data_IF_412516337346
#
_entry.id   IF_412516337346
#
_cell.length_a   1.000
_cell.length_b   1.000
_cell.length_c   1.000
_cell.angle_alpha   90.00
_cell.angle_beta   90.00
_cell.angle_gamma   90.00
#
_symmetry.space_group_name_H-M   'P 1'
#
loop_
_entity.id
_entity.type
_entity.pdbx_description
1 polymer ?
#
# COMPACT_ATOMS: atom_id res chain seq x y z
N UNK A 1 -15.63 -4.15 17.39
CA UNK A 1 -14.56 -3.61 16.44
C UNK A 1 -14.00 -5.20 15.93
N UNK A 2 -13.35 -5.01 14.85
CA UNK A 2 -13.00 -6.81 13.79
C UNK A 2 -11.87 -7.28 15.33
N UNK A 3 -11.56 -6.34 15.74
CA UNK A 3 -9.79 -7.03 16.98
C UNK A 3 -10.65 -6.07 17.93
N UNK A 4 -10.15 -7.24 19.64
CA UNK A 4 -10.31 -6.69 20.53
C UNK A 4 -9.87 -5.81 20.95
N UNK A 5 -8.74 -4.88 20.24
CA UNK A 5 -8.02 -3.86 20.61
C UNK A 5 -8.02 -3.09 18.90
N UNK A 6 -7.52 -1.74 19.39
CA UNK A 6 -7.47 -0.81 18.52
C UNK A 6 -6.23 -0.87 17.26
N UNK A 7 -5.04 -1.03 18.37
CA UNK A 7 -3.77 -2.09 17.45
C UNK A 7 -3.53 -3.05 18.21
N UNK A 8 -2.62 -4.10 17.54
CA UNK A 8 -2.04 -5.44 17.93
C UNK A 8 -0.73 -5.37 17.27
N UNK A 9 0.41 -6.00 17.95
CA UNK A 9 1.37 -6.27 17.39
C UNK A 9 1.27 -8.37 16.96
N UNK A 10 1.47 -8.95 15.66
CA UNK A 10 1.21 -10.01 15.67
C UNK A 10 2.52 -10.53 14.53
N UNK A 11 3.13 -11.39 14.80
CA UNK A 11 4.34 -12.04 13.75
C UNK A 11 3.57 -12.64 12.56
N UNK A 12 4.65 -12.05 11.08
CA UNK A 12 4.56 -12.19 10.11
C UNK A 12 4.21 -13.71 10.00
N UNK A 13 4.62 -14.56 10.51
CA UNK A 13 4.90 -16.21 10.94
C UNK A 13 2.84 -16.20 10.46
N UNK A 14 2.09 -15.87 11.76
CA UNK A 14 0.92 -16.25 12.60
C UNK A 14 -0.54 -15.70 11.43
N UNK A 15 0.04 -14.68 10.68
CA UNK A 15 -0.57 -14.19 9.17
C UNK A 15 -0.25 -15.37 8.29
N UNK A 16 0.61 -16.38 8.19
CA UNK A 16 0.20 -17.43 7.46
C UNK A 16 -0.68 -18.52 7.24
N UNK A 17 -1.10 -18.66 8.56
CA UNK A 17 -1.93 -19.52 9.07
C UNK A 17 -3.28 -19.31 9.54
N UNK A 18 -3.11 -17.86 10.28
CA UNK A 18 -4.78 -17.29 10.99
C UNK A 18 -5.07 -15.97 10.15
N UNK A 19 -6.00 -16.46 9.58
CA UNK A 19 -7.07 -15.51 9.07
C UNK A 19 -7.74 -14.04 10.04
N UNK A 20 -6.90 -13.03 9.44
CA UNK A 20 -7.97 -12.19 10.20
C UNK A 20 -9.38 -11.56 9.45
N UNK A 21 -9.92 -11.20 10.51
CA UNK A 21 -10.92 -10.88 10.40
C UNK A 21 -11.94 -10.39 9.95
N UNK A 22 -11.73 -9.40 9.00
CA UNK A 22 -12.27 -8.45 7.94
C UNK A 22 -12.27 -9.24 6.34
N UNK A 23 -12.78 -8.99 5.92
CA UNK A 23 -13.20 -9.08 4.17
C UNK A 23 -11.46 -8.15 3.43
N UNK A 24 -11.69 -6.88 3.61
CA UNK A 24 -11.06 -6.33 3.02
C UNK A 24 -9.30 -5.77 4.33
N UNK A 25 -8.14 -5.90 3.48
CA UNK A 25 -6.75 -6.18 3.99
C UNK A 25 -6.32 -4.44 3.19
N UNK A 26 -5.50 -4.22 4.34
CA UNK A 26 -5.18 -2.69 3.58
C UNK A 26 -3.61 -2.97 4.18
N UNK A 27 -2.88 -2.83 3.36
CA UNK A 27 -1.42 -2.79 3.44
C UNK A 27 -1.01 -1.80 3.58
N UNK A 28 -0.16 -1.08 4.32
CA UNK A 28 0.77 0.24 4.78
C UNK A 28 2.13 0.37 4.88
N UNK A 29 2.83 0.62 4.09
CA UNK A 29 4.29 0.21 4.17
C UNK A 29 5.00 0.58 4.80
N UNK A 30 4.52 2.25 5.91
CA UNK A 30 4.99 2.90 7.06
C UNK A 30 4.10 3.02 7.53
N UNK A 31 4.53 2.26 8.95
CA UNK A 31 3.90 2.46 10.70
C UNK A 31 3.36 3.89 11.17
N UNK A 32 4.49 5.04 10.35
CA UNK A 32 3.87 6.04 11.03
C UNK A 32 2.49 6.60 10.19
N UNK A 33 2.08 5.91 9.16
CA UNK A 33 1.08 6.51 8.44
C UNK A 33 -0.20 6.64 9.02
N UNK A 34 -0.14 5.83 10.26
CA UNK A 34 -1.06 5.31 11.15
C UNK A 34 -1.77 6.51 11.64
N UNK A 35 -1.71 7.63 11.46
CA UNK A 35 -2.46 9.07 11.96
C UNK A 35 -2.95 9.22 10.45
N UNK A 36 -2.65 8.98 9.77
CA UNK A 36 -3.53 9.50 8.39
C UNK A 36 -4.59 8.78 8.08
N UNK A 37 -4.69 7.40 8.43
CA UNK A 37 -5.25 6.61 8.44
C UNK A 37 -7.18 6.88 8.77
N UNK A 38 -8.22 6.93 8.74
CA UNK A 38 -9.60 7.51 8.79
C UNK A 38 -9.88 6.68 10.35
N UNK A 39 -10.33 7.67 11.46
CA UNK A 39 -10.40 6.64 12.72
C UNK A 39 -11.35 6.03 13.03
N UNK A 40 -11.61 4.92 13.18
CA UNK A 40 -12.40 3.78 13.51
C UNK A 40 -13.89 4.66 13.96
N UNK A 41 -13.98 5.14 14.88
CA UNK A 41 -15.47 5.97 15.68
C UNK A 41 -15.61 7.08 14.73
N UNK A 42 -14.73 7.55 13.82
CA UNK A 42 -15.38 9.18 12.99
C UNK A 42 -15.74 8.93 11.87
N UNK A 43 -15.03 7.86 11.39
CA UNK A 43 -15.24 7.44 9.39
C UNK A 43 -14.25 5.92 9.33
N UNK A 44 -15.52 5.17 9.80
CA UNK A 44 -14.79 3.29 10.01
C UNK A 44 -14.35 2.80 8.36
N UNK A 45 -13.84 2.21 7.88
CA UNK A 45 -13.59 1.60 6.81
C UNK A 45 -14.44 0.27 6.79
N UNK A 46 -15.40 0.19 6.09
CA UNK A 46 -16.58 -1.52 6.47
C UNK A 46 -15.37 -2.33 6.66
N UNK A 47 -14.98 -3.30 7.23
CA UNK A 47 -14.57 -4.30 7.52
C UNK A 47 -13.11 -4.54 6.93
N UNK A 48 -12.47 -3.48 7.37
CA UNK A 48 -11.27 -3.73 6.85
C UNK A 48 -10.42 -3.58 8.17
N UNK A 49 -9.31 -3.74 8.09
CA UNK A 49 -8.24 -4.27 8.72
C UNK A 49 -6.65 -3.76 8.18
N UNK A 50 -6.27 -2.69 8.56
CA UNK A 50 -4.72 -1.96 8.07
C UNK A 50 -4.04 -3.19 8.52
N UNK A 51 -2.69 -3.75 8.03
CA UNK A 51 -1.23 -3.98 8.40
C UNK A 51 -0.74 -2.93 8.23
N UNK A 52 0.09 -2.87 8.96
CA UNK A 52 1.25 -1.48 9.14
C UNK A 52 2.71 -1.68 8.97
N UNK A 53 3.94 -1.38 8.21
CA UNK A 53 4.96 -2.07 8.45
C UNK A 53 5.07 -2.89 7.13
N UNK A 54 4.30 -3.48 5.83
CA UNK A 54 4.37 -4.37 5.32
C UNK A 54 5.39 -4.14 4.27
N UNK A 55 6.44 -2.87 4.32
CA UNK A 55 6.75 -2.56 3.21
C UNK A 55 8.60 -4.03 3.24
N UNK A 56 8.66 -4.29 4.15
CA UNK A 56 10.13 -5.49 3.99
C UNK A 56 9.51 -6.58 3.68
N UNK A 57 8.43 -7.29 4.68
CA UNK A 57 8.28 -8.25 4.62
C UNK A 57 6.65 -9.19 4.01
N UNK A 58 7.09 -9.41 2.49
CA UNK A 58 5.56 -9.37 2.10
C UNK A 58 5.43 -10.70 2.26
N UNK A 59 6.45 -11.95 2.57
CA UNK A 59 6.26 -13.25 2.51
C UNK A 59 5.01 -14.12 2.83
N UNK A 60 4.38 -13.39 3.99
CA UNK A 60 2.75 -14.33 4.58
C UNK A 60 1.69 -13.85 3.66
N UNK A 61 2.04 -12.74 2.57
CA UNK A 61 1.06 -12.31 1.56
C UNK A 61 0.52 -14.01 0.49
N UNK A 62 1.54 -15.20 0.76
CA UNK A 62 0.91 -16.17 0.25
C UNK A 62 0.27 -17.12 1.00
N UNK A 63 -0.24 -16.74 1.88
CA UNK A 63 -1.22 -16.86 2.56
C UNK A 63 -2.43 -17.06 1.56
N UNK A 64 -3.13 -18.61 2.00
CA UNK A 64 -3.99 -18.76 0.91
C UNK A 64 -5.97 -17.96 1.53
N UNK A 65 -5.87 -17.92 2.25
CA UNK A 65 -6.82 -16.94 2.99
C UNK A 65 -6.96 -15.11 2.22
N UNK A 66 -5.95 -14.23 1.73
CA UNK A 66 -5.78 -13.60 1.22
C UNK A 66 -5.81 -13.56 0.00
N UNK A 67 -6.74 -15.03 -0.60
CA UNK A 67 -7.14 -15.08 -2.44
C UNK A 67 -8.59 -14.90 -2.18
N UNK A 68 -9.22 -14.79 -0.91
CA UNK A 68 -11.11 -14.00 -0.80
C UNK A 68 -10.98 -13.03 -0.35
N UNK A 69 -9.74 -12.37 -0.17
CA UNK A 69 -9.93 -10.87 0.41
C UNK A 69 -9.67 -9.84 -0.54
N UNK A 70 -10.45 -9.03 -0.62
CA UNK A 70 -10.24 -7.37 -1.15
C UNK A 70 -9.04 -6.92 -0.86
N UNK A 71 -7.73 -7.13 -1.44
CA UNK A 71 -6.85 -6.31 -0.55
C UNK A 71 -5.94 -4.92 -1.59
N UNK A 72 -5.40 -3.93 -0.83
CA UNK A 72 -5.13 -2.96 -1.00
C UNK A 72 -3.76 -2.86 -0.99
N UNK A 73 -2.45 -2.25 -1.46
CA UNK A 73 -1.50 -2.04 -1.40
C UNK A 73 -1.18 -0.41 -1.24
N UNK A 74 -0.54 0.24 -0.08
CA UNK A 74 -0.56 2.04 -0.37
C UNK A 74 1.32 2.07 -0.05
N UNK A 75 2.24 2.42 -0.62
CA UNK A 75 3.19 2.50 0.11
C UNK A 75 3.95 4.07 -0.59
N UNK A 76 5.24 4.15 -0.84
CA UNK A 76 5.81 5.51 -0.87
C UNK A 76 5.64 5.63 -2.67
N UNK A 77 5.80 6.65 -2.73
CA UNK A 77 5.29 6.31 -4.39
C UNK A 77 7.04 6.71 -4.74
N UNK A 78 7.83 5.87 -4.91
CA UNK A 78 9.11 5.80 -5.35
C UNK A 78 9.50 4.51 -6.45
N UNK A 79 10.65 4.04 -6.24
CA UNK A 79 10.98 2.82 -7.02
C UNK A 79 11.31 1.91 -6.11
N UNK A 80 11.09 1.92 -5.25
CA UNK A 80 11.00 1.14 -4.01
C UNK A 80 9.99 0.50 -3.62
N UNK A 81 9.09 1.30 -3.26
CA UNK A 81 7.78 1.39 -2.94
C UNK A 81 7.01 0.64 -4.51
N UNK A 82 7.15 0.78 -5.67
CA UNK A 82 6.13 0.23 -6.51
C UNK A 82 7.27 -0.98 -7.09
N UNK A 83 8.77 -1.54 -6.29
CA UNK A 83 9.06 -2.70 -6.51
C UNK A 83 7.99 -3.75 -5.58
N UNK A 84 8.10 -3.05 -4.38
CA UNK A 84 7.24 -3.67 -3.15
C UNK A 84 6.02 -4.20 -3.83
N UNK A 85 5.17 -2.99 -4.54
CA UNK A 85 4.09 -3.62 -4.81
C UNK A 85 4.25 -4.77 -6.04
N UNK A 86 5.07 -4.79 -6.80
CA UNK A 86 5.05 -5.53 -7.75
C UNK A 86 5.25 -7.21 -7.28
N UNK A 87 6.08 -6.70 -5.70
CA UNK A 87 6.56 -8.54 -5.10
C UNK A 87 4.88 -8.55 -4.29
N UNK A 88 4.64 -7.95 -3.79
CA UNK A 88 2.97 -7.88 -3.29
C UNK A 88 2.43 -8.60 -4.71
N UNK A 89 1.73 -7.91 -5.33
CA UNK A 89 1.33 -8.60 -6.87
C UNK A 89 1.79 -10.10 -7.05
N UNK A 90 2.70 -10.50 -6.45
CA UNK A 90 3.15 -11.87 -7.29
C UNK A 90 2.34 -12.70 -5.97
N UNK A 91 2.06 -12.59 -5.13
CA UNK A 91 1.46 -13.43 -4.15
C UNK A 91 -0.09 -13.16 -4.16
N UNK A 92 -0.56 -11.98 -4.34
CA UNK A 92 -2.12 -11.37 -4.56
C UNK A 92 -2.33 -10.63 -5.92
N UNK A 93 -2.40 -11.27 -7.18
CA UNK A 93 -2.70 -11.25 -8.46
C UNK A 93 -3.61 -10.01 -8.64
N UNK A 94 -4.66 -10.08 -7.71
CA UNK A 94 -5.89 -8.79 -7.67
C UNK A 94 -5.74 -7.78 -6.93
N UNK A 95 -4.32 -7.81 -5.90
CA UNK A 95 -4.42 -6.50 -5.44
C UNK A 95 -4.76 -5.04 -6.13
N UNK A 96 -4.77 -4.15 -5.29
CA UNK A 96 -5.27 -2.77 -5.83
C UNK A 96 -4.05 -2.00 -5.01
N UNK A 97 -3.54 -1.14 -6.02
CA UNK A 97 -2.12 -0.29 -5.57
C UNK A 97 -3.15 1.19 -5.41
N UNK A 98 -3.24 1.43 -4.06
CA UNK A 98 -3.70 2.87 -3.43
C UNK A 98 -2.76 3.77 -3.53
N UNK A 99 -2.95 5.36 -4.06
CA UNK A 99 -2.31 6.19 -4.50
C UNK A 99 -1.13 6.40 -5.11
N UNK A 100 -0.78 5.24 -5.64
CA UNK A 100 0.68 4.49 -6.32
C UNK A 100 0.57 4.62 -7.95
N UNK A 101 0.09 5.89 -8.78
CA UNK A 101 -0.40 6.37 -9.29
C UNK A 101 0.53 7.50 -10.55
N UNK A 102 0.51 7.95 -11.52
CA UNK A 102 1.22 8.98 -12.20
C UNK A 102 0.25 10.42 -11.60
N UNK A 103 -1.20 9.89 -11.42
CA UNK A 103 -2.08 11.50 -11.08
C UNK A 103 -1.48 11.94 -9.54
N UNK A 104 -1.33 10.74 -8.71
CA UNK A 104 -0.73 11.23 -7.64
C UNK A 104 0.45 11.83 -7.28
N UNK A 105 1.21 11.02 -7.86
CA UNK A 105 2.70 11.97 -8.26
C UNK A 105 2.84 13.23 -8.74
N UNK A 106 1.61 13.44 -9.73
CA UNK A 106 1.58 14.61 -10.57
C UNK A 106 0.98 15.87 -9.49
N UNK A 107 -0.18 15.58 -8.56
CA UNK A 107 -0.79 16.42 -8.20
C UNK A 107 0.28 16.84 -6.60
N UNK A 108 1.02 16.16 -6.68
CA UNK A 108 1.79 15.89 -5.67
C UNK A 108 3.45 16.09 -5.18
N UNK A 109 3.80 16.41 -6.72
CA UNK A 109 5.39 16.45 -7.04
C UNK A 109 6.09 17.13 -6.45
N UNK A 110 5.43 18.52 -6.27
CA UNK A 110 6.15 19.61 -4.88
C UNK A 110 6.55 19.28 -3.64
N UNK A 111 6.48 18.18 -3.49
CA UNK A 111 6.20 17.54 -1.98
C UNK A 111 7.31 16.45 -2.28
N UNK A 112 7.93 16.00 -2.98
CA UNK A 112 8.96 15.11 -3.45
C UNK A 112 9.79 15.35 -3.43
N UNK A 113 10.81 14.23 -2.52
CA UNK A 113 12.11 14.49 -2.14
C UNK A 113 13.24 13.65 -3.54
N UNK A 114 14.67 13.64 -3.18
CA UNK A 114 15.31 13.02 -3.84
C UNK A 114 15.35 11.31 -3.41
N UNK A 115 15.34 10.58 -4.53
CA UNK A 115 15.45 9.45 -3.75
C UNK A 115 16.97 8.45 -3.82
N UNK A 116 17.52 8.08 -3.12
CA UNK A 116 18.88 8.44 -2.61
C UNK A 116 19.66 6.82 -3.87
N UNK A 117 18.81 5.94 -3.39
CA UNK A 117 19.26 4.98 -4.36
C UNK A 117 18.11 4.39 -4.59
N UNK A 118 17.61 4.27 -6.27
CA UNK A 118 16.81 3.38 -6.86
C UNK A 118 16.34 1.82 -6.82
N UNK A 119 15.11 1.36 -6.42
CA UNK A 119 15.45 0.08 -6.52
C UNK A 119 15.80 -0.57 -7.86
N UNK A 120 16.34 -2.10 -7.49
CA UNK A 120 16.82 -2.90 -8.84
C UNK A 120 15.48 -2.86 -10.12
N UNK A 121 15.97 -3.25 -11.30
CA UNK A 121 14.89 -3.41 -12.43
C UNK A 121 13.85 -4.88 -11.85
N UNK A 122 12.44 -4.57 -11.66
CA UNK A 122 11.51 -5.47 -11.40
C UNK A 122 11.32 -6.33 -12.64
N UNK A 123 10.94 -7.64 -12.12
CA UNK A 123 11.11 -8.76 -12.99
C UNK A 123 9.55 -8.62 -14.07
N UNK A 124 9.63 -8.29 -14.98
CA UNK A 124 8.91 -8.16 -16.39
C UNK A 124 7.55 -8.84 -16.07
N UNK A 125 6.17 -8.27 -16.32
CA UNK A 125 5.19 -8.80 -16.03
C UNK A 125 4.71 -8.64 -15.12
N UNK A 126 4.87 -8.33 -13.91
CA UNK A 126 4.61 -7.70 -12.17
C UNK A 126 4.22 -6.68 -12.32
N UNK A 127 4.40 -5.73 -13.18
CA UNK A 127 3.80 -3.60 -13.68
C UNK A 127 2.57 -4.14 -14.57
N UNK A 128 1.69 -3.15 -14.05
CA UNK A 128 1.25 -2.75 -15.46
C UNK A 128 1.56 -2.00 -15.96
N UNK A 129 1.35 -1.69 -17.64
CA UNK A 129 1.80 -0.51 -18.09
C UNK A 129 2.03 0.76 -17.80
N UNK A 130 1.24 1.26 -17.26
CA UNK A 130 1.05 2.26 -16.76
C UNK A 130 1.88 2.83 -15.22
N UNK A 131 2.35 1.48 -14.55
CA UNK A 131 3.59 1.53 -13.24
C UNK A 131 4.49 1.56 -14.16
N UNK A 132 5.27 0.66 -15.07
CA UNK A 132 6.04 0.66 -15.40
C UNK A 132 6.72 1.97 -16.78
N UNK A 133 5.88 2.96 -17.04
CA UNK A 133 5.97 3.78 -17.38
C UNK A 133 6.30 5.28 -16.33
N UNK A 134 5.20 4.95 -14.92
CA UNK A 134 5.57 5.55 -13.96
C UNK A 134 7.09 5.66 -13.24
N UNK A 135 7.77 4.13 -12.94
CA UNK A 135 9.04 4.06 -12.50
C UNK A 135 9.41 4.30 -13.74
N UNK A 136 9.61 4.38 -14.89
CA UNK A 136 10.55 5.03 -15.18
C UNK A 136 10.70 6.47 -15.35
N UNK A 137 9.64 7.41 -15.37
CA UNK A 137 9.44 8.47 -14.81
C UNK A 137 10.10 8.80 -13.58
N UNK A 138 9.61 8.54 -12.59
CA UNK A 138 10.22 8.60 -10.91
C UNK A 138 11.94 8.34 -11.12
N UNK A 139 12.43 7.53 -11.76
CA UNK A 139 14.14 7.00 -12.09
C UNK A 139 14.54 8.10 -12.75
N UNK A 140 14.16 9.05 -13.81
CA UNK A 140 14.60 10.17 -14.34
C UNK A 140 14.30 11.56 -13.76
N UNK A 141 13.82 11.24 -12.51
CA UNK A 141 14.02 12.67 -11.90
C UNK A 141 14.60 13.05 -10.78
N UNK A 142 15.29 14.30 -10.60
CA UNK A 142 16.28 14.45 -9.44
C UNK A 142 15.65 14.47 -7.88
N UNK A 143 13.83 14.12 -7.91
CA UNK A 143 13.02 14.26 -6.70
C UNK A 143 12.16 13.09 -7.45
N UNK A 144 12.37 12.17 -7.26
CA UNK A 144 11.66 10.76 -8.01
C UNK A 144 10.76 10.52 -6.76
N UNK A 145 10.87 10.55 -5.32
CA UNK A 145 10.42 10.41 -4.13
C UNK A 145 9.16 10.74 -3.70
N UNK A 146 7.90 10.65 -3.79
CA UNK A 146 6.38 10.99 -2.74
C UNK A 146 6.46 10.14 -1.70
N UNK A 147 7.02 10.68 -0.88
CA UNK A 147 6.95 9.70 0.80
C UNK A 147 5.33 9.78 1.15
N UNK A 148 5.02 8.62 1.57
CA UNK A 148 3.58 8.27 2.08
C UNK A 148 2.61 9.09 3.14
N UNK A 149 3.82 9.77 4.08
CA UNK A 149 3.90 10.97 5.24
C UNK A 149 3.76 12.27 4.45
N UNK A 150 3.61 12.32 3.17
CA UNK A 150 3.51 13.90 2.60
C UNK A 150 2.48 14.20 1.90
N UNK A 151 0.98 13.02 2.00
CA UNK A 151 0.16 13.06 1.39
C UNK A 151 -0.82 13.93 2.28
N UNK A 152 -1.28 14.90 2.01
CA UNK A 152 -2.19 14.77 2.85
C UNK A 152 -3.49 13.96 3.22
N UNK A 153 -3.79 14.13 4.52
CA UNK A 153 -4.60 13.22 4.81
C UNK A 153 -5.92 13.28 4.17
N UNK A 154 -6.78 13.81 3.43
CA UNK A 154 -7.56 13.90 2.70
C UNK A 154 -7.83 13.47 1.41
N UNK A 155 -6.49 13.72 0.50
CA UNK A 155 -6.28 12.58 -0.27
C UNK A 155 -5.97 11.21 0.61
N UNK A 156 -5.95 10.82 1.07
CA UNK A 156 -5.56 9.55 1.90
C UNK A 156 -7.13 9.24 2.07
N UNK A 157 -7.69 9.44 2.89
CA UNK A 157 -9.05 9.22 3.19
C UNK A 157 -10.24 9.16 1.70
N UNK A 158 -10.00 10.06 0.47
CA UNK A 158 -10.57 9.80 -0.16
C UNK A 158 -10.68 8.21 -0.81
N UNK A 159 -9.37 8.56 -1.19
CA UNK A 159 -8.68 7.29 -2.21
C UNK A 159 -9.30 5.76 -1.66
N UNK A 160 -9.13 5.77 0.13
CA UNK A 160 -10.03 4.62 0.79
C UNK A 160 -11.11 4.38 0.91
N UNK A 161 -11.97 5.43 1.15
CA UNK A 161 -13.45 5.49 0.50
C UNK A 161 -13.83 5.01 -0.70
N UNK A 162 -12.89 5.14 -1.68
CA UNK A 162 -13.10 4.90 -3.08
C UNK A 162 -12.94 3.40 -3.04
N UNK A 163 -11.72 3.19 -2.70
CA UNK A 163 -12.01 1.30 -2.49
C UNK A 163 -12.45 0.79 -1.91
N UNK A 164 -13.25 1.08 -0.56
CA UNK A 164 -14.03 0.44 -0.16
C UNK A 164 -15.33 0.29 -0.35
N UNK A 165 -15.54 1.50 -1.68
CA UNK A 165 -16.78 0.99 -2.16
C UNK A 165 -17.29 0.55 -2.99
N UNK A 166 -15.76 0.27 -3.55
CA UNK A 166 -15.72 -0.83 -4.43
C UNK A 166 -16.17 -2.15 -4.49
N UNK A 167 -17.38 -2.69 -4.45
CA UNK A 167 -18.03 -4.14 -4.08
C UNK A 167 -18.19 -4.65 -5.74
#
# INVERSE_FOLDING_TARGET
GLLPFAQMRVRASELLTTPLPAHRILLVENERCLHQLPQPTAQPLPSTIAVLGAGLNLGWLAAPWLQERTVAYWGDLDTWGLHMLAIARGHVPHLHALLMNAATFSAHQHLAVAEPVHAPDTVAGTWTPKEEALALRLRAQDKGRLEQEFLPAEAVHSALRAWADED
#
